data_IF_977782072727
#
_entry.id   IF_977782072727
#
_cell.length_a   1.000
_cell.length_b   1.000
_cell.length_c   1.000
_cell.angle_alpha   90.00
_cell.angle_beta   90.00
_cell.angle_gamma   90.00
#
_symmetry.space_group_name_H-M   'P 1'
#
loop_
_entity.id
_entity.type
_entity.pdbx_description
1 polymer ?
#
# COMPACT_ATOMS: atom_id res chain seq x y z
N UNK A 1 3.55 9.34 -6.84
CA UNK A 1 2.40 9.23 -6.51
C UNK A 1 1.67 8.25 -5.93
N UNK A 2 0.72 8.74 -5.23
CA UNK A 2 0.15 7.50 -4.17
C UNK A 2 -1.54 7.45 -4.77
N UNK A 3 -2.28 5.91 -5.24
CA UNK A 3 -3.37 5.98 -5.15
C UNK A 3 -4.30 5.16 -4.15
N UNK A 4 -5.39 5.30 -4.06
CA UNK A 4 -5.94 5.14 -2.93
C UNK A 4 -7.70 3.95 -3.74
N UNK A 5 -7.51 2.89 -2.90
CA UNK A 5 -8.56 1.69 -3.05
C UNK A 5 -9.37 1.91 -1.92
N UNK A 6 -10.46 2.34 -1.96
CA UNK A 6 -11.70 2.59 -0.75
C UNK A 6 -13.14 1.87 -0.50
N UNK A 7 -13.19 1.92 0.36
CA UNK A 7 -14.32 1.20 0.78
C UNK A 7 -14.73 -0.02 2.28
N UNK A 8 -15.67 0.05 2.27
CA UNK A 8 -15.75 -0.70 3.99
C UNK A 8 -14.82 -2.27 3.38
N UNK A 9 -14.96 -3.05 5.31
CA UNK A 9 -14.03 -3.94 5.15
C UNK A 9 -14.99 -4.69 4.13
N UNK A 10 -14.74 -6.05 3.43
CA UNK A 10 -15.06 -6.94 3.42
C UNK A 10 -15.50 -6.61 1.67
N UNK A 11 -15.02 -5.45 0.92
CA UNK A 11 -16.04 -5.12 0.10
C UNK A 11 -15.35 -5.29 -1.33
N UNK A 12 -14.10 -6.46 -1.10
CA UNK A 12 -13.75 -6.83 -2.43
C UNK A 12 -12.22 -5.59 -2.79
N UNK A 13 -11.62 -5.05 -1.82
CA UNK A 13 -10.47 -4.10 -1.84
C UNK A 13 -8.88 -5.16 -2.33
N UNK A 14 -9.00 -6.46 -1.93
CA UNK A 14 -7.82 -7.07 -1.60
C UNK A 14 -7.53 -7.40 -3.50
N UNK A 15 -8.95 -8.10 -3.97
CA UNK A 15 -8.97 -8.65 -5.16
C UNK A 15 -8.54 -7.79 -6.16
N UNK A 16 -8.86 -6.26 -6.23
CA UNK A 16 -8.57 -5.11 -6.97
C UNK A 16 -7.00 -5.29 -7.00
N UNK A 17 -6.45 -5.23 -5.80
CA UNK A 17 -4.94 -5.14 -5.40
C UNK A 17 -3.96 -5.77 -5.88
N UNK A 18 -4.39 -6.97 -5.69
CA UNK A 18 -4.01 -8.14 -6.38
C UNK A 18 -4.12 -8.35 -8.04
N UNK A 19 -4.47 -8.12 -8.80
CA UNK A 19 -5.11 -8.00 -10.24
C UNK A 19 -4.37 -7.09 -10.84
N UNK A 20 -4.43 -5.68 -10.05
CA UNK A 20 -3.51 -4.70 -10.41
C UNK A 20 -2.01 -5.17 -10.71
N UNK A 21 -1.48 -5.40 -9.26
CA UNK A 21 -0.19 -6.10 -9.40
C UNK A 21 0.21 -7.23 -10.22
N UNK A 22 -0.45 -7.91 -10.29
CA UNK A 22 -0.62 -9.47 -11.52
C UNK A 22 -0.42 -8.45 -13.41
N UNK A 23 -1.06 -7.39 -13.40
CA UNK A 23 -1.33 -6.81 -14.22
C UNK A 23 -0.03 -5.74 -14.42
N UNK A 24 0.34 -5.15 -13.47
CA UNK A 24 1.23 -4.09 -13.89
C UNK A 24 2.88 -4.44 -14.00
N UNK A 25 3.02 -6.12 -13.50
CA UNK A 25 4.62 -6.35 -13.19
C UNK A 25 4.74 -6.87 -14.64
N UNK A 26 3.72 -7.42 -15.57
CA UNK A 26 4.10 -7.35 -17.16
C UNK A 26 4.57 -6.17 -17.80
N UNK A 27 4.70 -5.12 -17.35
CA UNK A 27 4.52 -3.82 -17.90
C UNK A 27 6.14 -2.66 -17.21
N UNK A 28 6.43 -3.30 -15.94
CA UNK A 28 7.30 -2.77 -14.84
C UNK A 28 8.48 -3.06 -15.33
N UNK A 29 9.81 -2.64 -15.67
CA UNK A 29 11.35 -2.68 -16.00
C UNK A 29 11.78 -3.12 -14.37
N UNK A 30 11.58 -2.56 -13.57
CA UNK A 30 11.82 -2.67 -11.84
C UNK A 30 10.91 -3.42 -11.33
N UNK A 31 11.16 -3.72 -9.64
CA UNK A 31 10.31 -4.43 -8.79
C UNK A 31 8.91 -3.84 -8.69
N UNK A 32 8.44 -4.64 -7.85
CA UNK A 32 7.07 -4.67 -7.39
C UNK A 32 7.09 -5.24 -5.90
N UNK A 33 6.85 -5.03 -5.01
CA UNK A 33 6.64 -5.01 -3.29
C UNK A 33 5.72 -4.84 -2.66
N UNK A 34 4.54 -6.40 -2.47
CA UNK A 34 3.06 -6.54 -2.14
C UNK A 34 3.07 -6.26 -0.95
N UNK A 35 2.67 -5.40 0.36
CA UNK A 35 2.54 -5.53 1.79
C UNK A 35 1.51 -5.76 2.29
N UNK A 36 0.97 -7.04 3.14
CA UNK A 36 0.23 -7.64 3.10
C UNK A 36 0.33 -7.74 4.96
N UNK A 37 -1.06 -8.39 5.56
CA UNK A 37 -1.05 -8.51 7.07
C UNK A 37 -0.94 -9.89 7.02
N UNK A 38 -0.65 -10.69 6.25
CA UNK A 38 -0.44 -12.07 6.11
C UNK A 38 -0.45 -12.80 4.61
N UNK A 39 -0.05 -13.76 4.56
CA UNK A 39 0.50 -14.61 3.57
C UNK A 39 -0.28 -15.42 2.92
N UNK A 40 -1.43 -15.12 3.25
CA UNK A 40 -2.99 -15.62 2.58
C UNK A 40 -2.82 -15.69 1.22
N UNK A 41 -2.69 -14.60 0.24
CA UNK A 41 -2.93 -14.49 -0.56
C UNK A 41 -1.07 -14.80 -2.00
N UNK A 42 -0.33 -15.35 -1.25
CA UNK A 42 0.88 -15.19 -1.92
C UNK A 42 0.91 -16.22 -3.13
N UNK A 43 -0.09 -17.12 -3.48
CA UNK A 43 -0.30 -17.94 -4.42
C UNK A 43 -1.34 -17.24 -5.95
N UNK A 44 -1.63 -16.13 -5.28
CA UNK A 44 -2.73 -15.43 -6.35
C UNK A 44 -1.83 -14.20 -7.12
N UNK A 45 -0.39 -14.15 -6.25
CA UNK A 45 0.20 -13.25 -6.72
C UNK A 45 1.48 -13.86 -7.82
N UNK A 46 1.80 -13.06 -9.01
CA UNK A 46 2.78 -13.47 -9.60
C UNK A 46 4.35 -13.63 -9.01
N UNK A 47 4.83 -14.32 -9.28
CA UNK A 47 6.32 -14.88 -8.29
C UNK A 47 7.18 -14.16 -8.46
N UNK A 48 7.28 -12.98 -9.50
CA UNK A 48 8.05 -11.88 -9.81
C UNK A 48 8.02 -10.72 -8.15
N UNK A 49 6.46 -10.60 -8.05
CA UNK A 49 6.47 -10.25 -7.12
C UNK A 49 6.50 -10.05 -5.96
N UNK A 50 7.74 -9.45 -5.01
CA UNK A 50 7.74 -9.39 -3.64
C UNK A 50 6.62 -9.77 -2.75
N UNK A 51 5.81 -10.52 -1.96
CA UNK A 51 4.79 -10.63 -0.96
C UNK A 51 5.70 -10.06 0.00
N UNK A 52 5.45 -9.23 1.23
CA UNK A 52 6.03 -9.59 2.50
C UNK A 52 4.85 -9.45 3.71
N UNK A 53 5.05 -10.35 4.64
CA UNK A 53 3.90 -10.64 5.49
C UNK A 53 4.63 -9.59 6.47
N UNK A 54 3.65 -8.18 7.22
CA UNK A 54 4.32 -7.60 7.60
C UNK A 54 4.36 -7.51 9.22
N UNK A 55 3.05 -8.75 9.80
CA UNK A 55 3.62 -9.50 10.95
C UNK A 55 4.73 -9.96 11.20
N UNK A 56 5.21 -10.38 10.35
CA UNK A 56 6.89 -11.11 10.92
C UNK A 56 7.73 -10.46 11.49
N UNK A 57 7.21 -9.19 11.46
CA UNK A 57 8.53 -8.01 11.28
C UNK A 57 7.85 -6.69 12.72
N UNK A 58 8.47 -6.47 13.69
CA UNK A 58 8.38 -5.77 14.94
C UNK A 58 7.68 -4.48 14.18
N UNK A 59 6.54 -4.20 13.62
CA UNK A 59 5.64 -3.23 13.01
C UNK A 59 4.74 -2.75 13.39
N UNK A 60 4.88 -2.11 14.66
CA UNK A 60 3.47 -2.24 15.88
C UNK A 60 2.93 -0.44 15.72
N UNK A 61 3.02 0.31 14.78
CA UNK A 61 2.32 1.71 14.12
C UNK A 61 3.08 1.98 13.31
N UNK A 62 2.07 3.51 13.41
CA UNK A 62 2.85 4.70 12.10
C UNK A 62 4.19 4.66 11.95
N UNK A 63 4.76 4.70 12.72
CA UNK A 63 6.30 5.21 12.68
C UNK A 63 7.37 4.20 12.39
N UNK A 64 7.23 2.83 13.20
CA UNK A 64 7.65 2.08 12.84
C UNK A 64 7.05 1.13 11.16
N UNK A 65 6.00 1.34 10.90
CA UNK A 65 5.66 1.20 9.32
C UNK A 65 6.55 2.31 8.61
N UNK A 66 6.01 3.31 8.52
CA UNK A 66 7.16 4.40 7.90
C UNK A 66 8.59 3.71 7.47
N UNK A 67 9.30 3.62 8.86
CA UNK A 67 10.62 3.10 8.09
C UNK A 67 10.91 1.86 7.85
N UNK A 68 9.83 0.55 8.35
CA UNK A 68 9.93 -0.56 7.15
C UNK A 68 9.87 -0.45 6.00
N UNK A 69 8.80 0.86 5.25
CA UNK A 69 8.85 1.36 4.18
C UNK A 69 10.27 1.57 3.54
N UNK A 70 10.49 2.77 4.21
CA UNK A 70 12.20 3.26 3.88
C UNK A 70 13.23 2.26 3.96
N UNK A 71 13.12 1.21 4.96
CA UNK A 71 13.86 0.18 4.87
C UNK A 71 13.86 -0.48 3.60
N UNK A 72 13.18 -0.99 2.96
CA UNK A 72 12.20 -1.73 1.87
C UNK A 72 13.28 -0.68 0.52
N UNK A 73 12.84 0.53 0.17
CA UNK A 73 13.63 1.19 -0.47
C UNK A 73 14.63 1.81 -0.59
N UNK A 74 15.36 1.76 0.53
CA UNK A 74 16.69 1.48 0.67
C UNK A 74 17.87 0.67 0.38
N UNK A 75 17.29 -0.35 0.11
CA UNK A 75 17.81 -2.08 -0.45
C UNK A 75 17.97 -2.20 -1.88
N UNK A 76 16.84 -1.27 -2.64
CA UNK A 76 16.20 -1.81 -4.16
C UNK A 76 16.39 -0.43 -4.64
N UNK A 77 16.98 -0.24 -5.68
CA UNK A 77 17.25 0.95 -6.31
C UNK A 77 16.65 0.51 -7.47
N UNK A 78 15.67 -0.63 -7.99
CA UNK A 78 14.62 -0.90 -8.94
C UNK A 78 13.50 -0.92 -8.63
N UNK A 79 13.40 -0.81 -7.47
CA UNK A 79 11.73 -0.28 -6.90
C UNK A 79 11.03 0.32 -7.37
N UNK A 80 10.38 0.33 -8.00
CA UNK A 80 9.36 1.18 -8.85
C UNK A 80 7.46 1.39 -8.40
N UNK A 81 7.26 0.12 -7.35
CA UNK A 81 5.71 0.29 -6.70
C UNK A 81 5.41 -0.46 -6.03
N UNK A 82 4.95 -0.17 -4.70
CA UNK A 82 4.86 -0.67 -3.80
C UNK A 82 3.15 -0.90 -3.83
N UNK A 83 2.27 -2.22 -3.33
CA UNK A 83 0.83 -2.12 -3.11
C UNK A 83 0.95 -2.40 -1.21
N UNK A 84 0.18 -1.79 -0.82
CA UNK A 84 -0.21 -1.64 0.79
C UNK A 84 -1.67 -1.83 0.84
N UNK A 85 -1.56 -3.33 1.72
CA UNK A 85 -3.16 -3.91 1.52
C UNK A 85 -3.70 -3.85 2.86
N UNK A 86 -4.26 -3.31 3.22
CA UNK A 86 -5.10 -3.53 4.63
C UNK A 86 -4.54 -1.99 5.31
N UNK A 87 -4.24 -0.82 4.89
CA UNK A 87 -3.75 -0.13 5.51
C UNK A 87 -3.31 0.42 7.02
N UNK A 88 -4.62 0.46 7.11
CA UNK A 88 -5.18 0.36 9.00
C UNK A 88 -4.60 -0.60 9.63
N UNK A 89 -4.97 -1.49 8.91
CA UNK A 89 -4.56 -3.02 9.63
C UNK A 89 -2.68 -3.01 9.97
N UNK A 90 -2.13 -2.39 8.62
CA UNK A 90 -0.71 -2.37 8.82
C UNK A 90 -0.03 -1.71 9.84
N UNK A 91 -1.00 -0.35 9.46
CA UNK A 91 -0.39 1.10 10.54
C UNK A 91 -0.67 0.81 11.89
N UNK A 92 -1.74 0.16 12.00
CA UNK A 92 -2.70 0.14 13.49
C UNK A 92 -2.76 1.55 13.90
N UNK A 93 -3.58 2.32 13.06
CA UNK A 93 -4.40 3.30 13.01
C UNK A 93 -5.45 3.48 12.73
N UNK A 94 -6.01 4.95 13.24
CA UNK A 94 -7.93 5.09 13.12
C UNK A 94 -7.96 5.50 11.94
N UNK A 95 -9.02 5.44 11.19
CA UNK A 95 -9.49 6.53 10.41
C UNK A 95 -9.40 8.13 10.31
N UNK A 96 -9.00 8.83 11.75
CA UNK A 96 -8.74 10.05 12.05
C UNK A 96 -7.27 10.19 11.68
N UNK A 97 -6.66 9.20 11.78
CA UNK A 97 -5.25 9.10 11.70
C UNK A 97 -4.45 9.33 10.14
N UNK A 98 -5.45 8.91 9.18
CA UNK A 98 -4.62 8.59 8.27
C UNK A 98 -4.50 9.37 7.09
N UNK A 99 -4.25 10.77 7.69
CA UNK A 99 -4.24 12.22 6.71
C UNK A 99 -2.60 12.48 6.70
N UNK A 100 -2.10 12.46 8.32
CA UNK A 100 -0.65 12.54 8.47
C UNK A 100 0.06 10.91 7.87
N UNK A 101 -0.40 10.41 7.37
CA UNK A 101 -0.02 8.74 7.52
C UNK A 101 0.32 9.37 5.77
N UNK A 102 -1.01 9.21 5.00
CA UNK A 102 -0.66 9.44 3.69
C UNK A 102 0.42 10.58 3.22
N UNK A 103 0.48 11.68 4.11
CA UNK A 103 0.82 12.34 3.76
C UNK A 103 2.79 12.32 3.77
N UNK A 104 2.60 11.52 4.90
CA UNK A 104 4.04 11.27 4.87
C UNK A 104 4.49 10.04 3.93
N UNK A 105 3.71 8.78 3.41
CA UNK A 105 3.76 8.23 2.10
C UNK A 105 3.96 9.25 1.26
N UNK A 106 3.02 9.92 0.82
CA UNK A 106 3.38 11.10 -0.17
C UNK A 106 4.64 11.68 -0.68
N UNK A 107 5.27 11.99 0.79
CA UNK A 107 6.72 12.67 0.53
C UNK A 107 7.59 11.37 0.36
N UNK A 108 7.71 10.24 0.90
CA UNK A 108 8.44 8.64 0.66
C UNK A 108 8.39 8.88 -0.92
N UNK A 109 6.84 9.03 -1.66
CA UNK A 109 6.94 7.99 -3.36
C UNK A 109 7.33 9.36 -4.08
N UNK A 110 7.63 11.24 -3.86
CA UNK A 110 7.85 11.68 -4.61
C UNK A 110 9.71 11.94 -3.97
N UNK A 111 9.84 11.91 -3.05
CA UNK A 111 11.58 11.75 -3.01
C UNK A 111 12.06 10.63 -3.66
N UNK A 112 11.71 9.84 -3.25
CA UNK A 112 12.45 8.49 -4.01
C UNK A 112 11.85 7.35 -5.04
N UNK A 113 10.94 8.62 -5.82
CA UNK A 113 10.24 8.08 -7.07
C UNK A 113 9.83 6.71 -7.35
N UNK A 114 9.19 6.11 -6.13
CA UNK A 114 8.20 4.67 -5.49
C UNK A 114 6.91 5.20 -5.61
N UNK A 115 6.20 4.61 -6.68
CA UNK A 115 4.50 4.67 -6.41
C UNK A 115 4.04 3.47 -5.18
N UNK A 116 2.53 4.57 -5.05
CA UNK A 116 1.88 3.63 -4.08
C UNK A 116 0.54 3.47 -4.40
N UNK A 117 0.06 1.82 -4.47
CA UNK A 117 -1.46 1.55 -4.17
C UNK A 117 -2.19 1.21 -2.54
N UNK A 118 -3.09 1.56 -2.64
CA UNK A 118 -3.17 1.49 -1.31
C UNK A 118 -4.19 1.26 -0.69
N UNK A 119 -5.05 0.16 0.01
CA UNK A 119 -6.27 -0.08 -0.01
C UNK A 119 -6.59 0.62 1.52
N UNK A 120 -7.42 1.21 1.90
CA UNK A 120 -7.94 1.35 2.86
C UNK A 120 -9.31 1.36 3.31
N UNK A 121 -9.89 1.07 4.12
CA UNK A 121 -11.08 0.56 4.71
C UNK A 121 -11.72 1.50 5.59
N UNK A 122 -12.03 2.82 4.39
CA UNK A 122 -12.99 4.13 4.95
C UNK A 122 -14.05 4.26 4.09
N UNK A 123 -14.60 5.36 4.30
CA UNK A 123 -15.52 5.61 3.08
C UNK A 123 -14.81 7.34 2.67
N UNK A 124 -15.98 7.59 1.61
CA UNK A 124 -15.59 8.97 0.93
C UNK A 124 -15.16 9.59 1.60
N UNK A 125 -16.15 10.30 2.63
CA UNK A 125 -16.15 11.19 3.55
C UNK A 125 -15.50 11.20 4.33
N UNK A 126 -14.62 9.83 4.88
CA UNK A 126 -13.11 10.28 5.76
C UNK A 126 -11.89 9.88 4.97
N UNK A 127 -12.06 10.07 3.64
CA UNK A 127 -10.82 10.66 2.72
C UNK A 127 -10.43 12.03 3.40
N UNK A 128 -9.22 12.49 3.78
CA UNK A 128 -8.75 13.59 3.90
C UNK A 128 -9.27 14.52 2.26
N UNK A 129 -9.73 15.84 2.55
CA UNK A 129 -10.07 16.62 1.39
C UNK A 129 -8.69 16.46 0.37
N UNK A 130 -7.55 16.41 0.85
CA UNK A 130 -5.95 16.71 -0.22
C UNK A 130 -6.27 14.92 -1.04
N UNK A 131 -6.76 14.18 -0.34
CA UNK A 131 -6.38 12.79 -1.34
C UNK A 131 -7.97 12.49 -1.92
N UNK A 132 -8.86 13.16 -2.26
CA UNK A 132 -9.99 13.01 -2.91
C UNK A 132 -9.67 12.35 -4.51
N UNK A 133 -8.72 13.27 -4.86
CA UNK A 133 -8.28 13.24 -6.68
C UNK A 133 -7.26 11.51 -6.49
N UNK A 134 -6.89 11.46 -5.35
CA UNK A 134 -5.98 9.81 -5.62
C UNK A 134 -6.77 8.70 -5.57
N UNK A 135 -8.14 8.68 -5.32
CA UNK A 135 -8.84 7.66 -5.09
C UNK A 135 -8.91 7.32 -6.63
N UNK A 136 -8.93 5.99 -6.80
CA UNK A 136 -8.83 5.48 -8.16
C UNK A 136 -10.44 4.19 -8.18
N UNK A 137 -10.20 3.56 -7.07
CA UNK A 137 -11.65 2.87 -7.02
C UNK A 137 -12.44 2.88 -5.68
N UNK A 138 -13.75 3.26 -5.99
CA UNK A 138 -14.36 3.14 -4.30
C UNK A 138 -15.27 2.26 -4.58
N UNK A 139 -15.51 1.29 -3.72
CA UNK A 139 -16.45 -0.26 -3.67
C UNK A 139 -17.39 0.06 -2.67
#
# INVERSE_FOLDING_TARGET
MIQLIIGEKGKGKTKILLDMANKQIKSVNGNIVYLDKSKQHMYELNNRIRLIDVKNYPVDGRDTFLGFLCGIISQDNDLELMYLDSFLTLTRINADEVEDALERIDRISTSYHVDFVISVSITRDQVPERFIENIITEL
#
